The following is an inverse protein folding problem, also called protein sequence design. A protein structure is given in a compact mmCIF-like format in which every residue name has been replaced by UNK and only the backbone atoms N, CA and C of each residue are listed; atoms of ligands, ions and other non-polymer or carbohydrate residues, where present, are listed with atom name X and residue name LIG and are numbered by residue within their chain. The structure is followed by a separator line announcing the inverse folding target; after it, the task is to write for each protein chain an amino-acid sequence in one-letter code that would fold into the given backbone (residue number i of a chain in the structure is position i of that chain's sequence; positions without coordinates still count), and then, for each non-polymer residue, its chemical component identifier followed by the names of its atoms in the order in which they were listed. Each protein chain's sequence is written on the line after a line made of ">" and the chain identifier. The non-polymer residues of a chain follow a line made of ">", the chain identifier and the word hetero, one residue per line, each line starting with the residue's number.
data_IF_256435676405
#
_entry.id   IF_256435676405
#
_cell.length_a   1.000
_cell.length_b   1.000
_cell.length_c   1.000
_cell.angle_alpha   90.00
_cell.angle_beta   90.00
_cell.angle_gamma   90.00
#
_symmetry.space_group_name_H-M   'P 1'
#
loop_
_entity.id
_entity.type
_entity.pdbx_description
1 polymer ?
#
# COMPACT_ATOMS: atom_id res chain seq x y z
N UNK A 1 84.78 26.85 45.27
CA UNK A 1 84.71 26.95 43.74
C UNK A 1 83.99 25.88 43.15
N UNK A 2 82.83 27.00 42.20
CA UNK A 2 82.22 25.85 41.61
C UNK A 2 80.96 25.57 42.12
N UNK A 3 80.01 26.55 42.22
CA UNK A 3 78.58 26.30 41.63
C UNK A 3 78.15 25.49 40.30
N UNK A 4 77.44 24.68 40.05
CA UNK A 4 76.97 23.98 39.28
C UNK A 4 75.22 24.29 39.19
N UNK A 5 74.60 25.07 38.35
CA UNK A 5 73.42 25.50 38.57
C UNK A 5 72.35 24.34 37.89
N UNK A 6 71.45 24.08 38.52
CA UNK A 6 70.09 22.73 38.04
C UNK A 6 69.69 23.62 37.22
N UNK A 7 69.24 23.37 35.96
CA UNK A 7 67.78 24.10 34.98
C UNK A 7 66.37 23.22 35.90
N UNK A 8 65.60 23.96 36.07
CA UNK A 8 64.10 23.08 36.69
C UNK A 8 63.61 23.44 35.25
N UNK A 9 63.11 22.36 34.68
CA UNK A 9 62.10 22.16 33.48
C UNK A 9 60.10 22.07 34.21
N UNK A 10 59.87 22.88 33.53
CA UNK A 10 58.63 22.85 34.00
C UNK A 10 57.72 22.18 33.21
N UNK A 11 57.23 21.30 33.56
CA UNK A 11 56.61 19.86 32.89
C UNK A 11 55.11 20.49 32.62
N UNK A 12 55.02 20.80 31.25
CA UNK A 12 53.60 21.48 31.46
C UNK A 12 52.56 20.50 30.52
N UNK A 13 51.61 19.80 31.57
CA UNK A 13 50.83 18.76 31.36
C UNK A 13 49.52 19.58 30.04
N UNK A 14 50.26 19.12 29.39
CA UNK A 14 48.50 19.72 28.26
C UNK A 14 47.69 18.92 28.66
N UNK A 15 46.61 19.16 29.10
CA UNK A 15 45.11 18.39 28.80
C UNK A 15 44.88 18.11 28.07
N UNK A 16 44.76 16.66 27.04
CA UNK A 16 44.16 16.76 25.84
C UNK A 16 42.83 16.47 26.63
N UNK A 17 41.74 17.52 26.03
CA UNK A 17 40.14 16.47 26.50
C UNK A 17 40.03 16.10 25.34
N UNK A 18 39.86 14.62 25.37
CA UNK A 18 39.49 13.93 24.26
C UNK A 18 37.99 14.22 24.81
N UNK A 19 37.28 14.83 23.36
CA UNK A 19 36.12 15.09 23.52
C UNK A 19 35.48 14.11 22.93
N UNK A 20 35.34 12.61 23.36
CA UNK A 20 34.39 11.94 22.35
C UNK A 20 33.16 12.33 22.26
N UNK A 21 32.47 13.01 21.49
CA UNK A 21 31.60 13.08 20.51
C UNK A 21 31.18 11.94 20.31
N UNK A 22 29.60 11.36 21.19
CA UNK A 22 29.02 10.37 20.91
C UNK A 22 27.63 11.04 20.05
N UNK A 23 28.02 10.36 18.88
CA UNK A 23 26.86 10.79 17.64
C UNK A 23 26.35 9.45 17.52
N UNK A 24 24.96 9.73 18.65
CA UNK A 24 24.24 8.75 18.88
C UNK A 24 23.09 8.77 17.51
N UNK A 25 23.43 7.97 16.37
CA UNK A 25 22.65 7.77 15.06
C UNK A 25 21.50 7.32 16.02
N UNK A 26 20.68 7.76 15.69
CA UNK A 26 19.03 7.38 16.00
C UNK A 26 18.78 7.15 14.79
N UNK A 27 18.77 5.83 14.63
CA UNK A 27 18.39 4.38 13.86
C UNK A 27 16.62 4.80 14.16
N UNK A 28 16.06 5.90 13.27
CA UNK A 28 14.48 5.69 13.21
C UNK A 28 14.01 4.98 13.01
N UNK A 29 13.50 3.26 13.78
CA UNK A 29 12.82 1.93 12.53
C UNK A 29 12.14 3.04 11.89
N UNK A 30 12.20 2.54 10.59
CA UNK A 30 11.53 3.14 9.03
C UNK A 30 10.18 1.72 9.50
N UNK A 31 9.30 2.18 9.94
CA UNK A 31 7.97 2.21 10.32
C UNK A 31 7.08 2.02 8.96
N UNK A 32 7.59 0.75 7.78
CA UNK A 32 7.16 0.38 6.90
C UNK A 32 5.24 0.19 6.54
N UNK A 33 4.57 1.04 6.24
CA UNK A 33 3.29 1.33 6.13
C UNK A 33 2.72 0.22 5.19
N UNK A 34 1.73 -0.58 6.39
CA UNK A 34 1.43 -1.74 5.81
C UNK A 34 0.18 -1.64 4.89
N UNK A 35 0.08 -2.02 4.27
CA UNK A 35 -0.73 -1.64 2.78
C UNK A 35 -2.10 -3.51 2.63
N UNK A 36 -2.90 -3.55 3.32
CA UNK A 36 -3.62 -4.63 2.74
C UNK A 36 -4.69 -4.85 1.82
N UNK A 37 -4.61 -5.74 1.03
CA UNK A 37 -6.12 -5.77 0.37
C UNK A 37 -6.39 -6.98 0.28
N UNK A 38 -7.65 -6.96 0.77
CA UNK A 38 -8.34 -8.13 1.08
C UNK A 38 -9.80 -8.44 -0.01
N UNK A 39 -10.03 -9.22 -0.28
CA UNK A 39 -11.00 -10.20 -0.59
C UNK A 39 -11.15 -9.49 -2.10
N UNK A 40 -9.96 -9.33 -2.93
CA UNK A 40 -10.45 -9.14 -4.38
C UNK A 40 -10.83 -9.85 -5.33
N UNK A 41 -11.64 -9.24 -5.51
CA UNK A 41 -13.02 -10.10 -6.47
C UNK A 41 -13.32 -9.37 -8.13
N UNK A 42 -13.49 -9.93 -9.35
CA UNK A 42 -14.07 -9.71 -10.59
C UNK A 42 -15.60 -10.26 -10.79
N UNK A 43 -16.31 -9.59 -11.46
CA UNK A 43 -17.49 -10.21 -11.94
C UNK A 43 -17.18 -10.21 -13.63
N UNK A 44 -17.73 -12.11 -13.82
CA UNK A 44 -17.53 -12.12 -15.04
C UNK A 44 -18.08 -11.82 -16.31
N UNK A 45 -17.01 -11.54 -17.13
CA UNK A 45 -17.60 -10.81 -18.37
C UNK A 45 -16.75 -11.44 -19.62
N UNK A 46 -17.19 -11.49 -21.23
CA UNK A 46 -16.97 -11.55 -22.09
C UNK A 46 -15.89 -10.94 -23.10
N UNK A 47 -15.10 -11.38 -23.66
CA UNK A 47 -14.06 -10.49 -24.33
C UNK A 47 -14.80 -9.29 -24.75
N UNK A 48 -14.08 -8.37 -24.76
CA UNK A 48 -14.68 -6.61 -25.06
C UNK A 48 -15.39 -6.24 -24.67
N UNK A 49 -16.31 -6.31 -23.34
CA UNK A 49 -16.91 -6.02 -22.44
C UNK A 49 -15.86 -5.50 -21.21
N UNK A 50 -16.91 -4.21 -20.81
CA UNK A 50 -15.89 -3.78 -19.39
C UNK A 50 -16.65 -5.07 -18.04
N UNK A 51 -15.73 -4.74 -16.67
CA UNK A 51 -16.14 -4.96 -15.79
C UNK A 51 -15.62 -4.62 -14.71
N UNK A 52 -16.14 -4.62 -13.61
CA UNK A 52 -15.54 -3.68 -12.38
C UNK A 52 -14.91 -4.72 -11.62
N UNK A 53 -13.88 -4.53 -10.77
CA UNK A 53 -12.83 -5.09 -9.75
C UNK A 53 -13.56 -5.03 -8.31
N UNK A 54 -13.36 -5.47 -7.65
CA UNK A 54 -13.85 -5.10 -6.37
C UNK A 54 -13.21 -5.56 -4.91
N UNK A 55 -12.92 -4.70 -3.68
CA UNK A 55 -11.90 -5.20 -3.02
C UNK A 55 -12.12 -4.25 -1.66
N UNK A 56 -11.52 -4.76 -0.54
CA UNK A 56 -11.28 -3.93 0.51
C UNK A 56 -10.03 -3.54 0.87
N UNK A 57 -9.41 -2.00 0.55
CA UNK A 57 -8.03 -1.47 1.05
C UNK A 57 -7.88 -0.81 2.28
N UNK A 58 -6.73 -1.34 2.85
CA UNK A 58 -6.83 -1.03 4.13
C UNK A 58 -4.87 0.00 4.33
N UNK A 59 -4.92 0.58 4.69
CA UNK A 59 -3.52 1.07 4.96
C UNK A 59 -3.12 1.35 6.77
N UNK A 60 -2.29 0.78 7.09
CA UNK A 60 -2.01 1.81 9.02
C UNK A 60 -1.46 2.83 8.86
N UNK A 61 -1.05 3.67 7.71
CA UNK A 61 -0.30 5.36 8.31
C UNK A 61 -1.11 5.99 7.22
N UNK A 62 -2.05 5.57 6.16
CA UNK A 62 -2.57 6.15 5.11
C UNK A 62 -1.98 5.90 4.09
N UNK A 63 -2.62 6.04 2.80
CA UNK A 63 -1.75 5.76 1.44
C UNK A 63 -3.02 6.39 0.49
N UNK A 64 -2.54 6.53 -0.96
CA UNK A 64 -3.55 7.16 -2.38
C UNK A 64 -3.08 6.06 -3.22
N UNK A 65 -3.73 5.18 -4.02
CA UNK A 65 -3.84 4.60 -5.21
C UNK A 65 -3.89 5.65 -6.00
N UNK A 66 -2.72 5.66 -6.54
CA UNK A 66 -2.74 6.50 -7.87
C UNK A 66 -2.39 6.38 -9.29
N UNK A 67 -2.27 4.74 -9.36
CA UNK A 67 -2.82 4.24 -10.85
C UNK A 67 -3.18 2.89 -10.29
N UNK A 68 -4.04 2.62 -11.54
CA UNK A 68 -3.89 0.93 -11.57
C UNK A 68 -3.50 0.14 -13.16
N UNK A 69 -3.11 -0.79 -13.45
CA UNK A 69 -2.53 -1.12 -14.62
C UNK A 69 -2.98 -2.95 -14.35
N UNK A 70 -3.14 -3.18 -16.08
CA UNK A 70 -3.66 -4.68 -15.99
C UNK A 70 -3.14 -4.67 -17.03
N UNK A 71 -3.07 -6.22 -17.51
CA UNK A 71 -3.23 -6.74 -19.29
C UNK A 71 -4.19 -7.31 -19.69
N UNK A 72 -5.28 -7.27 -18.54
CA UNK A 72 -6.60 -8.09 -18.89
C UNK A 72 -7.11 -7.11 -19.91
N UNK A 73 -7.17 -6.06 -19.61
CA UNK A 73 -8.13 -4.68 -20.72
C UNK A 73 -7.52 -3.74 -21.05
N UNK A 74 -7.97 -3.34 -22.18
CA UNK A 74 -7.21 -2.34 -22.85
C UNK A 74 -7.03 -0.89 -22.06
N UNK A 75 -8.15 -0.63 -20.72
CA UNK A 75 -8.30 0.36 -20.39
C UNK A 75 -8.83 0.09 -18.82
N UNK A 76 -7.76 0.61 -17.80
CA UNK A 76 -8.40 0.52 -16.51
C UNK A 76 -8.56 1.70 -15.72
N UNK A 77 -9.82 2.32 -15.15
CA UNK A 77 -9.86 3.43 -14.43
C UNK A 77 -10.47 2.96 -13.01
N UNK A 78 -9.72 4.14 -11.85
CA UNK A 78 -10.56 4.20 -11.10
C UNK A 78 -12.14 5.31 -10.42
N UNK A 79 -13.21 4.85 -10.36
CA UNK A 79 -14.01 5.00 -10.31
C UNK A 79 -14.80 5.47 -9.09
N UNK A 80 -15.05 7.04 -8.83
CA UNK A 80 -15.38 7.11 -7.71
C UNK A 80 -17.35 6.57 -7.28
N UNK A 81 -17.80 6.85 -6.25
CA UNK A 81 -18.75 6.45 -5.72
C UNK A 81 -20.10 7.40 -6.54
N UNK A 82 -21.61 6.07 -6.60
CA UNK A 82 -22.54 7.00 -6.80
C UNK A 82 -23.05 6.13 -8.28
N UNK A 83 -23.76 7.30 -8.79
CA UNK A 83 -24.88 6.58 -9.97
C UNK A 83 -24.14 7.23 -11.00
N UNK A 84 -23.79 8.21 -10.88
CA UNK A 84 -22.95 8.93 -12.18
C UNK A 84 -21.38 8.94 -11.78
N UNK A 85 -21.13 7.87 -11.81
CA UNK A 85 -19.56 7.44 -10.93
C UNK A 85 -18.53 7.66 -12.49
N UNK A 86 -18.01 8.71 -12.13
CA UNK A 86 -17.16 9.33 -12.76
C UNK A 86 -15.55 8.58 -12.61
N UNK A 87 -14.49 8.64 -13.48
CA UNK A 87 -13.11 8.22 -13.35
C UNK A 87 -12.80 9.38 -12.58
N UNK A 88 -11.93 8.67 -11.47
CA UNK A 88 -11.08 10.27 -10.44
C UNK A 88 -9.63 9.13 -10.66
N UNK A 89 -8.80 10.72 -10.36
CA UNK A 89 -7.14 10.31 -10.67
C UNK A 89 -6.79 9.33 -9.75
N UNK A 90 -7.56 9.35 -8.79
CA UNK A 90 -6.63 8.88 -7.09
C UNK A 90 -7.86 8.47 -6.23
N UNK A 91 -7.47 7.18 -5.48
CA UNK A 91 -8.18 6.95 -4.25
C UNK A 91 -7.56 6.76 -2.91
N UNK A 92 -7.58 8.24 -2.34
CA UNK A 92 -7.21 7.94 -0.64
C UNK A 92 -7.79 7.83 0.49
N UNK A 93 -6.55 6.57 1.00
CA UNK A 93 -7.12 5.89 2.27
C UNK A 93 -6.51 6.38 3.78
N UNK A 94 -7.39 6.90 4.01
CA UNK A 94 -7.11 7.39 5.50
C UNK A 94 -6.62 5.97 6.51
N UNK A 95 -5.86 6.73 7.31
CA UNK A 95 -4.81 5.64 8.01
C UNK A 95 -6.22 4.88 9.14
N UNK A 96 -5.72 3.40 9.41
CA UNK A 96 -6.52 2.41 9.39
C UNK A 96 -8.04 2.66 9.62
N UNK A 97 -8.52 2.88 8.33
CA UNK A 97 -9.36 2.79 8.08
C UNK A 97 -9.55 1.97 6.40
N UNK A 98 -10.79 1.24 6.40
CA UNK A 98 -11.38 0.29 5.34
C UNK A 98 -11.69 0.66 4.06
N UNK A 99 -11.07 1.08 3.59
CA UNK A 99 -12.02 1.93 1.91
C UNK A 99 -12.55 0.41 1.36
N UNK A 100 -13.60 0.37 0.89
CA UNK A 100 -14.54 -0.87 0.51
C UNK A 100 -14.83 -0.29 -0.74
N UNK A 101 -13.99 -1.02 -2.28
CA UNK A 101 -14.65 -0.78 -3.38
C UNK A 101 -15.61 -1.67 -3.43
N UNK A 102 -16.71 -2.12 -3.65
CA UNK A 102 -17.75 -2.34 -3.92
C UNK A 102 -19.31 -1.76 -4.89
N UNK A 103 -20.08 -2.66 -5.32
CA UNK A 103 -21.21 -2.51 -6.13
C UNK A 103 -21.77 -1.17 -5.16
N UNK A 104 -21.85 0.34 -5.79
CA UNK A 104 -22.60 1.20 -5.66
C UNK A 104 -21.78 2.27 -5.04
N UNK A 105 -20.61 1.53 -4.56
CA UNK A 105 -19.14 2.66 -3.96
C UNK A 105 -18.40 2.75 -5.15
N UNK A 106 -16.98 3.01 -4.77
CA UNK A 106 -15.68 3.27 -5.29
C UNK A 106 -16.14 1.79 -5.98
N UNK A 107 -14.68 1.61 -7.09
CA UNK A 107 -14.34 0.58 -7.98
C UNK A 107 -13.65 0.56 -8.68
N UNK A 108 -12.75 -0.21 -9.17
CA UNK A 108 -11.62 -0.29 -10.53
C UNK A 108 -12.49 -1.07 -11.56
N UNK A 109 -12.50 -0.53 -12.61
CA UNK A 109 -13.43 -0.59 -13.84
C UNK A 109 -12.47 -1.14 -15.11
N UNK A 110 -12.56 -2.11 -15.29
CA UNK A 110 -11.67 -2.71 -16.09
C UNK A 110 -12.55 -2.64 -17.91
N UNK A 111 -12.21 -2.02 -18.96
CA UNK A 111 -12.89 -1.30 -20.44
C UNK A 111 -12.62 -2.31 -21.45
N UNK A 112 -12.97 -3.14 -22.19
CA UNK A 112 -12.67 -3.87 -23.37
C UNK A 112 -11.57 -4.65 -22.86
N UNK A 113 -11.79 -5.82 -22.03
CA UNK A 113 -11.38 -7.32 -21.76
C UNK A 113 -10.73 -7.76 -23.15
N UNK A 114 -9.72 -8.18 -22.60
CA UNK A 114 -8.67 -8.84 -23.93
C UNK A 114 -8.95 -10.20 -24.10
N UNK A 115 -9.71 -11.06 -22.88
CA UNK A 115 -10.27 -12.17 -22.86
C UNK A 115 -11.30 -12.00 -22.33
N UNK A 116 -11.97 -12.89 -22.57
CA UNK A 116 -13.37 -13.68 -21.61
C UNK A 116 -12.66 -13.45 -20.03
N UNK A 117 -13.02 -13.71 -19.08
CA UNK A 117 -13.00 -13.79 -17.25
C UNK A 117 -14.53 -14.96 -17.26
N UNK A 118 -14.18 -15.91 -16.92
CA UNK A 118 -14.87 -16.87 -16.05
C UNK A 118 -14.75 -17.24 -14.76
N UNK A 119 -15.73 -17.34 -14.33
CA UNK A 119 -15.67 -18.49 -12.64
C UNK A 119 -14.79 -18.58 -12.92
N UNK A 120 -14.23 -18.10 -11.66
CA UNK A 120 -12.45 -19.21 -11.20
C UNK A 120 -11.66 -19.07 -11.38
N UNK A 121 -11.21 -17.89 -12.55
CA UNK A 121 -10.49 -17.59 -13.33
C UNK A 121 -9.85 -16.57 -12.36
N UNK A 122 -8.17 -16.46 -12.78
CA UNK A 122 -7.66 -15.03 -12.10
C UNK A 122 -7.67 -13.65 -12.90
N UNK A 123 -7.86 -12.73 -12.50
CA UNK A 123 -7.55 -11.14 -12.77
C UNK A 123 -6.23 -10.87 -12.45
N UNK A 124 -5.50 -10.59 -12.91
CA UNK A 124 -3.99 -9.71 -12.15
C UNK A 124 -4.22 -8.34 -12.58
N UNK A 125 -3.73 -7.49 -11.60
CA UNK A 125 -3.87 -6.12 -11.29
C UNK A 125 -2.71 -5.35 -10.87
N UNK A 126 -2.06 -4.56 -10.93
CA UNK A 126 -0.77 -3.81 -9.96
C UNK A 126 -1.67 -2.51 -9.78
N UNK A 127 -1.67 -2.23 -8.43
CA UNK A 127 -1.60 -0.84 -7.84
C UNK A 127 -0.75 -0.16 -7.71
N UNK A 128 -0.75 1.06 -8.18
CA UNK A 128 0.53 1.92 -7.53
C UNK A 128 -0.33 2.66 -6.43
N UNK A 129 0.39 2.69 -5.31
CA UNK A 129 0.21 3.11 -3.70
C UNK A 129 1.16 4.48 -3.85
N UNK A 130 0.87 5.11 -3.06
CA UNK A 130 1.89 6.35 -2.78
C UNK A 130 1.54 6.62 -1.46
N UNK A 131 2.33 6.60 -0.34
CA UNK A 131 2.27 6.31 1.16
C UNK A 131 2.11 7.96 1.50
N UNK A 132 2.46 8.43 2.44
CA UNK A 132 2.32 9.85 3.22
C UNK A 132 3.49 10.37 3.42
N UNK A 133 4.55 9.20 2.90
CA UNK A 133 6.46 9.86 2.73
C UNK A 133 6.28 10.18 1.14
N UNK A 134 5.31 10.15 0.21
CA UNK A 134 5.60 10.38 -0.86
C UNK A 134 6.38 9.56 -2.09
N UNK A 135 6.56 8.05 -0.63
CA UNK A 135 6.99 6.90 -1.48
C UNK A 135 6.19 5.78 -2.28
N UNK A 136 6.18 5.47 -3.40
CA UNK A 136 5.42 4.85 -4.28
C UNK A 136 6.07 3.56 -4.56
N UNK A 137 5.22 2.61 -4.33
CA UNK A 137 4.78 1.00 -4.41
C UNK A 137 4.23 0.60 -5.25
N UNK A 138 4.68 -0.62 -6.13
CA UNK A 138 3.95 -1.27 -7.03
C UNK A 138 3.12 -2.86 -6.01
N UNK A 139 1.28 -2.42 -6.02
CA UNK A 139 1.04 -3.82 -5.21
C UNK A 139 0.78 -5.22 -6.44
N UNK A 140 1.05 -5.99 -6.62
CA UNK A 140 0.09 -7.14 -7.01
C UNK A 140 -1.20 -7.56 -6.59
N UNK A 141 -1.80 -7.91 -7.31
CA UNK A 141 -3.44 -7.61 -6.54
C UNK A 141 -3.92 -9.06 -7.68
N UNK A 142 -4.37 -10.38 -7.19
CA UNK A 142 -5.00 -11.08 -7.99
C UNK A 142 -6.59 -10.89 -7.47
N UNK A 143 -7.43 -10.65 -8.40
CA UNK A 143 -8.69 -11.33 -8.11
C UNK A 143 -9.30 -12.14 -8.67
N UNK A 144 -10.02 -13.01 -8.03
CA UNK A 144 -11.07 -14.04 -8.42
C UNK A 144 -12.12 -13.77 -8.86
N UNK A 145 -12.84 -14.13 -9.80
CA UNK A 145 -13.89 -14.29 -10.62
C UNK A 145 -14.80 -14.91 -9.95
N UNK A 146 -15.51 -13.61 -10.01
CA UNK A 146 -16.79 -14.67 -9.21
C UNK A 146 -17.94 -14.00 -9.58
N UNK A 147 -19.56 -14.36 -8.89
CA UNK A 147 -20.55 -13.98 -9.23
C UNK A 147 -21.07 -12.70 -8.00
N UNK A 148 -20.41 -13.01 -6.56
CA UNK A 148 -20.79 -12.64 -5.52
C UNK A 148 -19.95 -11.93 -4.50
N UNK A 149 -19.62 -10.98 -3.99
CA UNK A 149 -18.73 -11.08 -3.19
C UNK A 149 -18.29 -12.24 -1.65
N UNK A 150 -17.36 -12.16 -1.71
CA UNK A 150 -17.05 -13.24 -0.96
C UNK A 150 -17.16 -13.44 0.72
N UNK A 151 -17.37 -11.68 1.04
CA UNK A 151 -17.94 -11.62 2.27
C UNK A 151 -19.65 -11.82 2.54
N UNK A 152 -20.14 -11.85 1.19
CA UNK A 152 -21.76 -12.60 1.31
C UNK A 152 -21.93 -13.95 1.83
N UNK A 153 -21.06 -14.80 0.94
CA UNK A 153 -20.73 -15.79 1.09
C UNK A 153 -20.39 -16.54 2.42
N UNK A 154 -19.45 -15.64 3.11
CA UNK A 154 -18.93 -15.67 4.43
C UNK A 154 -20.26 -15.66 5.39
N UNK A 155 -21.16 -14.57 5.58
CA UNK A 155 -22.16 -14.46 6.12
C UNK A 155 -23.18 -15.33 5.87
N UNK A 156 -23.42 -16.03 5.11
CA UNK A 156 -24.08 -16.97 4.47
C UNK A 156 -24.25 -18.43 5.30
N UNK A 157 -22.59 -18.39 4.96
CA UNK A 157 -22.56 -19.95 5.91
C UNK A 157 -22.60 -19.75 7.29
N UNK A 158 -22.27 -18.77 8.38
CA UNK A 158 -22.59 -18.43 9.18
C UNK A 158 -23.86 -18.46 9.77
N UNK A 159 -25.06 -18.17 9.31
CA UNK A 159 -26.25 -17.65 9.39
C UNK A 159 -26.69 -19.56 9.12
N UNK A 160 -26.31 -20.29 8.72
CA UNK A 160 -26.76 -21.97 8.18
C UNK A 160 -26.19 -22.82 9.66
N UNK A 161 -25.24 -22.51 9.95
CA UNK A 161 -24.76 -22.87 11.04
C UNK A 161 -25.53 -22.51 12.57
N UNK A 162 -26.72 -21.86 12.31
CA UNK A 162 -27.25 -20.95 13.75
C UNK A 162 -28.48 -21.60 14.07
N UNK A 163 -29.06 -22.90 13.27
CA UNK A 163 -30.25 -23.45 13.28
C UNK A 163 -30.03 -25.21 13.81
#
# INVERSE_FOLDING_TARGET
>A
MRNAATPTIPARIGRLALSCGLVLLLLAPVANALFIVNQPWVRPAARGQSTDVYMNLTSTDGATVVAVRTDEAAAVAIVGPGKSAAAVASLTLPAGTVVALAPGKARLSLTRLVRSVKLGDLVVLTLTVEGTDGTRRDIPVQAEVRMRSPLDDEKRAHHAHAH
#
